data_IF_732210400793
#
_entry.id   IF_732210400793
#
_cell.length_a   1.000
_cell.length_b   1.000
_cell.length_c   1.000
_cell.angle_alpha   90.00
_cell.angle_beta   90.00
_cell.angle_gamma   90.00
#
_symmetry.space_group_name_H-M   'P 1'
#
loop_
_entity.id
_entity.type
_entity.pdbx_description
1 polymer ?
#
# COMPACT_ATOMS: atom_id res chain seq x y z
N UNK A 1 11.81 8.95 -6.09
CA UNK A 1 10.23 8.24 -7.18
C UNK A 1 9.56 9.82 -7.60
N UNK A 2 8.45 9.85 -8.63
CA UNK A 2 7.78 10.98 -8.61
C UNK A 2 8.13 12.50 -8.78
N UNK A 3 9.80 12.86 -9.46
CA UNK A 3 10.31 13.90 -9.02
C UNK A 3 9.03 15.19 -9.47
N UNK A 4 7.90 15.20 -9.87
CA UNK A 4 7.16 16.30 -10.30
C UNK A 4 5.68 16.17 -9.47
N UNK A 5 5.68 15.13 -8.35
CA UNK A 5 4.51 15.10 -7.82
C UNK A 5 3.85 16.10 -6.93
N UNK A 6 5.24 16.96 -6.21
CA UNK A 6 4.10 18.79 -5.82
C UNK A 6 3.49 19.26 -6.88
N UNK A 7 4.81 19.38 -8.17
CA UNK A 7 3.36 20.28 -8.70
C UNK A 7 2.07 19.47 -9.33
N UNK A 8 2.40 18.17 -9.66
CA UNK A 8 1.15 17.55 -10.07
C UNK A 8 -0.16 17.47 -9.20
N UNK A 9 -0.14 17.25 -7.83
CA UNK A 9 -0.86 17.35 -6.76
C UNK A 9 -1.57 18.58 -6.69
N UNK A 10 -0.44 19.98 -6.41
CA UNK A 10 -0.74 21.06 -6.20
C UNK A 10 -2.00 21.54 -7.41
N UNK A 11 -1.38 21.14 -8.58
CA UNK A 11 -2.51 21.29 -9.68
C UNK A 11 -3.96 20.18 -9.94
N UNK A 12 -3.84 19.66 -9.10
CA UNK A 12 -5.02 18.58 -9.22
C UNK A 12 -5.94 19.46 -7.79
N UNK A 13 -4.92 19.93 -6.58
CA UNK A 13 -5.91 20.42 -5.67
C UNK A 13 -6.68 21.83 -6.65
N UNK A 14 -5.45 22.57 -7.40
CA UNK A 14 -6.12 23.73 -7.58
C UNK A 14 -7.59 23.58 -9.50
N UNK A 15 -7.67 22.20 -9.61
CA UNK A 15 -8.96 22.13 -10.76
C UNK A 15 -10.23 21.90 -9.69
N UNK A 16 -10.56 21.94 -8.84
CA UNK A 16 -11.85 21.67 -7.52
C UNK A 16 -11.68 22.82 -6.57
N UNK A 17 -12.11 24.55 -7.04
CA UNK A 17 -11.79 25.17 -6.01
C UNK A 17 -12.81 25.22 -4.65
N UNK A 18 -12.35 25.22 -3.29
CA UNK A 18 -13.51 24.48 -2.67
C UNK A 18 -13.62 23.55 -2.30
N UNK A 19 -13.20 22.79 -2.56
CA UNK A 19 -13.63 21.40 -2.47
C UNK A 19 -12.40 21.15 -1.23
N UNK A 20 -12.64 20.42 -0.50
CA UNK A 20 -11.56 19.37 0.55
C UNK A 20 -11.14 18.33 -0.05
N UNK A 21 -10.09 18.77 -0.42
CA UNK A 21 -8.53 17.48 -1.56
C UNK A 21 -8.04 16.48 -0.51
N UNK A 22 -8.12 15.20 -0.40
CA UNK A 22 -7.50 14.34 0.49
C UNK A 22 -6.59 13.62 -0.93
N UNK A 23 -5.12 12.97 -0.27
CA UNK A 23 -4.32 12.05 -1.15
C UNK A 23 -4.59 11.16 -0.51
N UNK A 24 -4.41 9.58 -1.20
CA UNK A 24 -4.40 8.17 -0.64
C UNK A 24 -3.23 7.91 -1.43
N UNK A 25 -2.38 7.14 -0.62
CA UNK A 25 -0.54 7.05 -1.01
C UNK A 25 -0.52 5.76 -0.88
N UNK A 26 -0.67 4.76 -1.33
CA UNK A 26 0.11 3.27 -0.97
C UNK A 26 1.80 3.07 -1.07
N UNK A 27 2.40 3.19 -0.67
CA UNK A 27 3.65 2.54 -0.46
C UNK A 27 4.03 1.04 -0.78
N UNK A 28 5.22 0.72 -0.89
CA UNK A 28 5.15 -0.39 -1.01
C UNK A 28 7.04 -0.51 -1.15
N UNK A 29 7.61 -1.95 -0.11
CA UNK A 29 8.50 -1.99 -0.10
C UNK A 29 9.77 -1.70 -1.53
N UNK A 30 11.03 -1.15 -1.59
CA UNK A 30 11.43 -0.82 -3.02
C UNK A 30 11.83 -1.76 -3.15
N UNK A 31 12.13 -3.01 -2.63
CA UNK A 31 13.02 -4.65 -2.85
C UNK A 31 12.02 -5.32 -3.71
N UNK A 32 10.38 -5.19 -3.81
CA UNK A 32 9.50 -5.61 -4.31
C UNK A 32 8.86 -4.81 -5.73
N UNK A 33 9.25 -2.99 -5.56
CA UNK A 33 8.24 -1.88 -6.39
C UNK A 33 8.96 -2.34 -7.37
N UNK A 34 10.34 -1.68 -7.45
CA UNK A 34 11.42 -1.57 -8.34
C UNK A 34 11.51 -2.48 -9.61
N UNK A 35 11.22 -4.49 -9.03
CA UNK A 35 11.22 -5.03 -10.36
C UNK A 35 9.98 -5.57 -11.00
N UNK A 36 9.20 -5.00 -10.13
CA UNK A 36 7.58 -4.96 -11.01
C UNK A 36 7.37 -3.82 -11.67
N UNK A 37 8.07 -2.65 -11.27
CA UNK A 37 7.70 -1.51 -12.31
C UNK A 37 8.80 -1.85 -13.47
N UNK A 38 9.98 -2.20 -13.07
CA UNK A 38 10.70 -2.52 -14.10
C UNK A 38 10.48 -3.92 -15.40
N UNK A 39 9.31 -4.87 -14.98
CA UNK A 39 8.57 -5.71 -16.07
C UNK A 39 7.88 -4.86 -16.44
N UNK A 40 6.66 -3.73 -16.07
CA UNK A 40 6.02 -3.26 -16.46
C UNK A 40 6.27 -2.05 -17.32
N UNK A 41 7.08 -1.62 -16.76
CA UNK A 41 8.22 -0.42 -18.36
C UNK A 41 9.21 -1.19 -19.70
N UNK A 42 9.53 -2.60 -19.25
CA UNK A 42 10.49 -3.48 -20.05
C UNK A 42 11.33 -2.68 -20.22
N UNK A 43 11.78 -2.48 -18.56
CA UNK A 43 13.30 -1.91 -18.69
C UNK A 43 14.41 -3.34 -18.56
N UNK A 44 15.28 -2.75 -19.48
CA UNK A 44 16.81 -3.80 -19.83
C UNK A 44 17.13 -4.25 -18.87
N UNK A 45 17.26 -3.84 -17.84
CA UNK A 45 17.68 -4.41 -16.34
C UNK A 45 18.28 -2.82 -15.93
N UNK A 46 18.30 -3.10 -14.14
CA UNK A 46 18.70 -2.31 -13.02
C UNK A 46 19.29 -1.23 -13.38
N UNK A 47 20.68 -1.49 -13.93
CA UNK A 47 21.42 -0.42 -13.92
C UNK A 47 21.22 0.64 -15.29
N UNK A 48 20.07 -0.09 -16.08
CA UNK A 48 19.50 0.83 -17.29
C UNK A 48 18.56 1.95 -16.64
N UNK A 49 17.59 0.72 -15.79
CA UNK A 49 16.41 1.80 -14.94
C UNK A 49 16.88 2.80 -13.96
N UNK A 50 17.57 2.17 -13.27
CA UNK A 50 18.39 3.12 -11.85
C UNK A 50 19.07 3.84 -12.25
N UNK A 51 20.20 3.53 -13.10
CA UNK A 51 21.37 4.94 -13.88
C UNK A 51 22.07 4.49 -12.12
N UNK A 52 22.42 5.93 -11.58
CA UNK A 52 23.60 6.35 -10.84
C UNK A 52 22.23 6.25 -9.33
N UNK A 53 21.50 5.63 -9.10
CA UNK A 53 20.51 5.79 -8.36
C UNK A 53 21.02 4.66 -7.39
N UNK A 54 21.44 4.71 -5.79
CA UNK A 54 21.33 3.61 -4.92
C UNK A 54 20.24 3.59 -4.75
N UNK A 55 19.67 1.97 -5.08
CA UNK A 55 18.67 1.67 -4.36
C UNK A 55 18.50 1.62 -3.23
N UNK A 56 18.77 1.28 -2.17
CA UNK A 56 19.17 2.09 -0.54
C UNK A 56 18.76 3.85 -0.71
N UNK A 57 19.02 4.11 -1.27
CA UNK A 57 18.51 5.60 -0.99
C UNK A 57 17.03 5.91 -1.34
N UNK A 58 16.30 5.25 -1.92
CA UNK A 58 15.17 4.91 -2.46
C UNK A 58 13.94 5.13 -1.07
N UNK A 59 13.42 6.41 -0.67
CA UNK A 59 12.59 6.51 0.48
C UNK A 59 11.13 7.00 -0.39
N UNK A 60 10.02 7.26 0.25
CA UNK A 60 8.78 7.20 0.24
C UNK A 60 8.54 9.10 0.89
N UNK A 61 9.03 8.87 2.23
CA UNK A 61 9.01 10.55 3.38
C UNK A 61 9.21 11.41 2.43
N UNK A 62 10.54 11.31 1.59
CA UNK A 62 10.41 13.04 0.98
C UNK A 62 9.11 13.11 0.06
N UNK A 63 8.88 12.25 -0.18
CA UNK A 63 7.43 12.16 -1.68
C UNK A 63 6.54 12.76 -1.05
N UNK A 64 6.25 12.25 -0.02
CA UNK A 64 4.90 12.34 1.08
C UNK A 64 5.24 14.38 1.61
N UNK A 65 6.31 14.42 2.17
CA UNK A 65 6.42 15.55 2.42
C UNK A 65 6.20 16.60 1.25
N UNK A 66 6.83 16.45 0.77
CA UNK A 66 6.87 17.28 -1.04
C UNK A 66 4.96 17.30 -1.69
N UNK A 67 4.66 16.27 -1.30
CA UNK A 67 3.03 16.71 -1.65
C UNK A 67 2.47 17.41 -0.46
N UNK A 68 2.55 17.10 0.67
CA UNK A 68 2.05 18.07 1.67
C UNK A 68 2.16 19.39 2.26
N UNK A 69 3.88 19.52 1.53
CA UNK A 69 4.44 21.42 1.54
C UNK A 69 3.67 21.67 0.43
N UNK A 70 3.57 20.94 -0.45
CA UNK A 70 2.22 21.65 -1.38
C UNK A 70 1.17 21.96 -1.55
N UNK A 71 0.70 21.20 -0.47
CA UNK A 71 -0.92 20.98 -0.72
C UNK A 71 -1.06 21.01 1.20
N UNK A 72 -0.86 22.44 2.04
CA UNK A 72 -1.03 22.23 3.36
C UNK A 72 -2.28 21.98 3.77
N UNK A 73 -3.44 22.42 2.89
CA UNK A 73 -4.37 22.47 3.43
C UNK A 73 -5.04 20.80 3.45
N UNK A 74 -4.72 19.82 2.55
CA UNK A 74 -5.02 18.88 2.13
C UNK A 74 -4.49 17.82 3.26
N UNK A 75 -5.56 16.49 3.30
CA UNK A 75 -5.11 15.51 4.03
C UNK A 75 -4.11 14.75 3.37
N UNK A 76 -3.31 14.18 4.12
CA UNK A 76 -2.59 12.63 3.30
C UNK A 76 -2.69 11.48 3.83
N UNK A 77 -3.55 10.58 3.34
CA UNK A 77 -3.33 9.07 4.05
C UNK A 77 -2.58 8.01 3.35
N UNK A 78 -1.83 7.57 3.85
CA UNK A 78 -0.91 6.63 3.44
C UNK A 78 -0.85 5.33 3.93
N UNK A 79 -0.55 3.68 3.36
CA UNK A 79 -0.23 2.55 3.87
C UNK A 79 0.57 1.87 3.37
N UNK A 80 1.18 1.04 3.84
CA UNK A 80 2.40 -0.31 3.08
C UNK A 80 0.85 -1.08 2.20
N UNK A 81 1.13 -1.25 1.27
CA UNK A 81 0.75 -2.12 -0.03
C UNK A 81 0.48 -3.57 0.54
N UNK A 82 2.05 -4.35 1.30
CA UNK A 82 2.06 -5.47 1.64
C UNK A 82 0.75 -5.81 2.76
N UNK A 83 0.55 -4.89 3.87
CA UNK A 83 -0.97 -4.48 4.48
C UNK A 83 -1.96 -4.73 3.68
N UNK A 84 -2.33 -4.00 2.95
CA UNK A 84 -3.36 -4.27 2.23
C UNK A 84 -4.72 -5.22 2.67
N UNK A 85 -4.35 -6.67 1.85
CA UNK A 85 -5.15 -7.83 2.52
C UNK A 85 -5.73 -7.52 3.89
N UNK A 86 -4.77 -6.92 4.68
CA UNK A 86 -5.81 -7.03 6.20
C UNK A 86 -6.28 -5.58 6.54
N UNK A 87 -6.08 -4.60 5.86
CA UNK A 87 -6.80 -3.15 6.18
C UNK A 87 -7.49 -2.96 5.06
N UNK A 88 -8.13 -3.27 4.01
CA UNK A 88 -8.48 -2.87 2.59
C UNK A 88 -10.38 -2.72 3.32
N UNK A 89 -10.56 -3.31 3.96
CA UNK A 89 -11.81 -2.50 4.03
C UNK A 89 -12.10 -1.10 5.37
N UNK A 90 -10.81 -0.83 5.99
CA UNK A 90 -10.64 0.66 5.85
C UNK A 90 -10.18 1.66 5.24
N UNK A 91 -9.21 0.98 4.25
CA UNK A 91 -8.84 1.96 2.94
C UNK A 91 -9.93 2.29 2.60
N UNK A 92 -10.81 1.48 2.26
CA UNK A 92 -12.25 1.38 1.49
C UNK A 92 -13.07 2.73 2.14
N UNK A 93 -13.50 1.96 3.77
CA UNK A 93 -14.13 3.78 3.95
C UNK A 93 -13.36 4.83 4.11
N UNK A 94 -12.17 4.41 4.74
CA UNK A 94 -11.55 6.02 4.52
C UNK A 94 -11.55 7.32 3.72
N UNK A 95 -11.34 6.06 1.76
CA UNK A 95 -11.15 7.10 0.71
C UNK A 95 -12.73 7.06 0.72
N UNK A 96 -14.01 6.68 1.20
CA UNK A 96 -14.98 7.07 0.45
C UNK A 96 -15.98 7.91 1.57
N UNK A 97 -15.20 8.04 2.81
CA UNK A 97 -15.94 8.93 3.91
C UNK A 97 -16.66 8.53 4.55
N UNK A 98 -16.96 7.05 4.78
CA UNK A 98 -18.02 6.67 5.18
C UNK A 98 -17.38 6.34 6.88
N UNK A 99 -18.67 6.06 7.77
CA UNK A 99 -18.10 5.17 8.95
C UNK A 99 -17.44 4.35 9.44
N UNK A 100 -16.69 3.96 10.42
CA UNK A 100 -16.32 2.65 10.83
C UNK A 100 -17.25 1.45 10.30
N UNK A 101 -18.70 2.02 11.03
CA UNK A 101 -19.57 0.81 10.70
C UNK A 101 -20.99 0.98 9.65
N UNK A 102 -20.23 1.57 8.65
CA UNK A 102 -21.23 1.21 7.71
C UNK A 102 -20.46 0.05 6.56
N UNK A 103 -21.58 -0.86 6.07
CA UNK A 103 -21.47 -1.89 5.18
C UNK A 103 -21.02 -1.51 3.86
N UNK A 104 -20.10 -1.65 3.20
CA UNK A 104 -20.20 -1.60 2.11
C UNK A 104 -20.06 -2.78 1.12
N UNK A 105 -20.88 -2.71 -0.48
CA UNK A 105 -20.80 -3.91 -1.05
C UNK A 105 -19.48 -4.04 -1.42
N UNK A 106 -19.16 -5.43 -1.88
CA UNK A 106 -17.39 -5.12 -2.91
C UNK A 106 -16.81 -5.76 -1.38
N UNK A 107 -16.82 -5.44 -0.69
CA UNK A 107 -15.89 -5.21 0.83
C UNK A 107 -14.81 -6.20 0.77
N UNK A 108 -15.26 -7.22 0.24
CA UNK A 108 -13.98 -8.73 0.63
C UNK A 108 -13.79 -9.13 -1.40
N UNK A 109 -14.15 -8.39 -2.29
CA UNK A 109 -13.82 -8.35 -3.68
C UNK A 109 -12.22 -8.65 -3.69
N UNK A 110 -11.50 -7.68 -3.18
CA UNK A 110 -10.22 -7.66 -3.62
C UNK A 110 -9.65 -9.03 -2.74
N UNK A 111 -10.15 -9.47 -1.56
CA UNK A 111 -9.71 -11.08 -1.08
C UNK A 111 -10.49 -12.25 -1.69
N UNK A 112 -11.07 -11.96 -3.03
CA UNK A 112 -11.79 -12.72 -3.74
C UNK A 112 -10.31 -13.01 -5.12
N UNK A 113 -9.88 -11.47 -5.06
CA UNK A 113 -8.77 -12.07 -6.14
C UNK A 113 -7.43 -12.56 -5.82
N UNK A 114 -7.44 -12.82 -4.45
CA UNK A 114 -6.13 -13.36 -4.00
C UNK A 114 -5.86 -14.44 -3.13
N UNK A 115 -7.12 -15.41 -3.14
CA UNK A 115 -7.34 -16.56 -2.43
C UNK A 115 -8.41 -17.35 -3.60
N UNK A 116 -7.96 -18.75 -2.95
CA UNK A 116 -9.05 -19.66 -3.63
C UNK A 116 -10.54 -19.57 -3.37
N UNK A 117 -11.26 -20.04 -5.00
CA UNK A 117 -12.58 -19.52 -4.45
C UNK A 117 -13.32 -20.33 -3.30
N UNK A 118 -12.64 -21.75 -2.95
CA UNK A 118 -13.07 -22.23 -1.90
C UNK A 118 -12.90 -21.49 -0.69
N UNK A 119 -11.53 -20.80 -0.33
CA UNK A 119 -11.50 -19.91 0.98
C UNK A 119 -12.34 -19.13 1.23
N UNK A 120 -12.40 -17.63 -0.02
CA UNK A 120 -13.16 -16.68 -0.05
C UNK A 120 -14.83 -17.13 0.72
N UNK A 121 -15.24 -18.40 -0.50
CA UNK A 121 -16.70 -18.86 -0.04
C UNK A 121 -16.74 -18.99 1.66
N UNK A 122 -15.62 -19.83 2.10
CA UNK A 122 -15.58 -20.26 3.88
C UNK A 122 -15.62 -19.02 4.40
N UNK A 123 -14.64 -18.08 4.59
CA UNK A 123 -14.27 -16.50 5.11
C UNK A 123 -15.83 -15.93 5.15
N UNK A 124 -16.67 -15.90 4.00
CA UNK A 124 -17.75 -14.98 3.85
C UNK A 124 -18.20 -16.20 4.48
N UNK A 125 -19.03 -17.27 4.90
CA UNK A 125 -19.61 -18.38 5.40
C UNK A 125 -19.52 -18.10 6.89
N UNK A 126 -18.10 -17.89 7.57
CA UNK A 126 -17.69 -17.53 8.95
C UNK A 126 -18.04 -16.38 9.32
N UNK A 127 -17.65 -15.48 8.48
CA UNK A 127 -18.47 -13.83 8.79
C UNK A 127 -19.48 -13.76 9.34
N UNK A 128 -20.27 -14.31 8.65
CA UNK A 128 -22.20 -14.69 8.49
C UNK A 128 -22.16 -15.47 9.98
N UNK A 129 -21.89 -16.23 10.17
CA UNK A 129 -22.19 -16.73 11.36
C UNK A 129 -21.70 -16.68 12.77
N UNK A 130 -20.06 -15.82 12.64
CA UNK A 130 -19.59 -15.13 13.08
C UNK A 130 -19.09 -13.47 12.87
N UNK A 131 -19.86 -12.71 12.92
CA UNK A 131 -19.75 -11.14 13.08
C UNK A 131 -18.54 -10.57 13.75
N UNK A 132 -17.82 -10.18 13.18
CA UNK A 132 -16.64 -9.62 13.94
C UNK A 132 -17.21 -8.12 14.47
N UNK A 133 -16.83 -8.36 16.04
CA UNK A 133 -16.91 -7.24 16.18
C UNK A 133 -16.28 -5.99 16.68
N UNK A 134 -15.22 -6.43 15.93
CA UNK A 134 -14.12 -4.79 15.91
C UNK A 134 -13.04 -5.23 14.75
N UNK A 135 -12.23 -4.30 14.15
CA UNK A 135 -11.46 -4.78 12.49
C UNK A 135 -10.49 -5.10 13.48
N UNK A 136 -9.71 -5.68 14.70
CA UNK A 136 -8.67 -6.04 15.02
C UNK A 136 -9.32 -8.00 15.11
N UNK A 137 -10.44 -7.90 15.21
CA UNK A 137 -10.82 -9.30 14.92
C UNK A 137 -11.27 -9.71 13.79
N UNK A 138 -11.24 -8.79 12.84
CA UNK A 138 -11.79 -8.99 11.54
C UNK A 138 -10.09 -9.26 10.84
N UNK A 139 -9.52 -8.83 11.24
CA UNK A 139 -7.95 -8.68 10.39
C UNK A 139 -7.35 -10.25 11.12
N UNK A 140 -7.83 -10.73 12.16
CA UNK A 140 -7.05 -12.08 12.70
C UNK A 140 -7.91 -13.43 11.79
N UNK A 141 -8.93 -12.82 11.47
CA UNK A 141 -9.98 -14.08 10.86
C UNK A 141 -9.62 -13.99 9.24
N UNK A 142 -9.59 -12.91 9.03
CA UNK A 142 -8.56 -12.30 7.35
C UNK A 142 -7.57 -12.98 7.22
N UNK A 143 -6.02 -12.92 8.35
CA UNK A 143 -4.97 -13.51 8.35
C UNK A 143 -5.00 -15.00 8.27
N UNK A 144 -6.04 -15.28 8.71
CA UNK A 144 -5.94 -17.11 9.10
C UNK A 144 -6.28 -17.29 8.10
N UNK A 145 -7.53 -16.85 7.29
CA UNK A 145 -7.90 -16.91 6.04
C UNK A 145 -6.99 -17.44 5.14
N UNK A 146 -6.29 -16.49 5.35
CA UNK A 146 -5.33 -16.36 4.12
C UNK A 146 -3.96 -16.94 4.21
N UNK A 147 -3.70 -17.17 5.32
CA UNK A 147 -1.95 -18.43 5.55
C UNK A 147 -2.27 -19.69 5.05
N UNK A 148 -4.25 -19.94 4.83
CA UNK A 148 -4.82 -21.21 4.40
C UNK A 148 -5.09 -21.33 2.90
N UNK A 149 -5.76 -20.37 2.36
CA UNK A 149 -6.39 -20.28 1.24
C UNK A 149 -5.77 -19.56 0.49
N UNK A 150 -4.88 -18.48 0.77
CA UNK A 150 -4.27 -17.34 -0.34
C UNK A 150 -3.83 -18.35 -1.50
N UNK A 151 -3.67 -17.75 -2.89
CA UNK A 151 -3.06 -18.22 -4.14
C UNK A 151 -1.89 -17.38 -3.96
N UNK A 152 -0.54 -17.95 -3.78
CA UNK A 152 0.89 -17.75 -3.33
C UNK A 152 1.08 -17.20 -4.92
N UNK A 153 0.63 -17.87 -5.39
CA UNK A 153 1.41 -16.78 -7.25
C UNK A 153 0.71 -15.36 -7.45
N UNK A 154 -0.27 -15.46 -6.42
CA UNK A 154 -0.54 -13.47 -6.64
C UNK A 154 -0.36 -13.15 -5.06
N UNK A 155 0.46 -13.07 -4.36
CA UNK A 155 0.89 -12.85 -3.28
C UNK A 155 2.28 -12.11 -3.12
N UNK A 156 3.08 -13.57 -3.92
CA UNK A 156 4.35 -13.67 -3.56
C UNK A 156 5.15 -12.82 -4.80
N UNK A 157 5.58 -12.10 -4.98
CA UNK A 157 6.64 -11.79 -5.88
C UNK A 157 8.41 -12.34 -6.07
N UNK A 158 8.41 -13.44 -6.76
CA UNK A 158 9.34 -13.59 -7.44
C UNK A 158 10.51 -12.58 -7.22
N UNK A 159 11.62 -12.43 -7.00
CA UNK A 159 12.72 -11.47 -6.92
C UNK A 159 14.08 -11.95 -7.31
N UNK A 160 13.99 -12.05 -8.91
CA UNK A 160 14.83 -12.70 -9.72
C UNK A 160 14.92 -11.76 -10.79
N UNK A 161 16.58 -10.92 -10.08
CA UNK A 161 16.79 -9.66 -10.79
C UNK A 161 18.44 -9.69 -10.75
N UNK A 162 18.97 -9.54 -11.50
CA UNK A 162 21.01 -9.85 -11.55
C UNK A 162 21.25 -8.69 -10.90
N UNK A 163 21.82 -8.55 -10.03
CA UNK A 163 22.77 -7.71 -8.84
C UNK A 163 21.57 -7.60 -7.85
N UNK A 164 20.44 -8.58 -7.28
CA UNK A 164 19.76 -8.56 -6.26
C UNK A 164 19.87 -9.85 -5.55
N UNK A 165 20.86 -9.49 -4.29
CA UNK A 165 20.94 -10.51 -3.71
C UNK A 165 20.50 -10.72 -2.31
N UNK A 166 20.27 -11.56 -1.42
CA UNK A 166 19.68 -11.70 -0.02
C UNK A 166 19.72 -10.58 0.86
N UNK A 167 21.49 -10.22 0.25
CA UNK A 167 21.86 -9.14 1.44
C UNK A 167 21.72 -7.66 1.25
N UNK A 168 21.10 -7.65 -0.30
CA UNK A 168 20.62 -6.16 -0.81
C UNK A 168 18.86 -5.79 -0.46
N UNK A 169 18.11 -6.85 -0.40
CA UNK A 169 16.89 -7.11 -0.27
C UNK A 169 16.17 -6.66 0.83
N UNK A 170 17.38 -7.14 1.83
CA UNK A 170 17.19 -7.53 3.24
C UNK A 170 17.39 -6.35 3.99
N UNK A 171 18.90 -5.45 3.44
CA UNK A 171 18.94 -4.13 3.65
C UNK A 171 18.20 -3.01 3.16
N UNK A 172 17.50 -2.96 1.73
CA UNK A 172 16.60 -2.26 1.22
C UNK A 172 15.13 -2.16 2.17
N UNK A 173 14.66 -3.68 2.59
CA UNK A 173 13.80 -4.04 3.46
C UNK A 173 13.59 -3.50 5.07
N UNK A 174 15.18 -3.11 5.25
CA UNK A 174 15.02 -2.50 6.62
C UNK A 174 14.92 -1.19 6.87
N UNK A 175 15.77 -0.36 5.55
CA UNK A 175 15.80 0.54 5.04
C UNK A 175 14.20 1.51 4.84
N UNK A 176 12.99 0.19 4.11
CA UNK A 176 11.57 0.85 3.88
C UNK A 176 11.17 1.18 5.28
N UNK A 177 11.40 -0.17 6.35
CA UNK A 177 11.07 -0.19 7.79
C UNK A 177 11.40 1.35 8.62
N UNK A 178 12.46 1.76 8.06
CA UNK A 178 12.64 2.72 8.99
C UNK A 178 12.11 4.13 8.64
N UNK A 179 12.22 4.13 7.20
CA UNK A 179 11.09 5.23 6.01
C UNK A 179 9.92 4.92 6.67
N UNK A 180 9.24 4.01 6.91
CA UNK A 180 8.08 3.65 7.30
C UNK A 180 7.60 4.78 8.96
N UNK A 181 8.47 4.33 9.76
CA UNK A 181 8.58 5.07 11.20
C UNK A 181 8.92 6.41 10.84
N UNK A 182 9.56 6.94 9.56
CA UNK A 182 9.81 8.33 9.35
C UNK A 182 8.15 9.24 9.19
N UNK A 183 7.80 8.27 8.19
CA UNK A 183 6.04 8.36 7.82
C UNK A 183 5.17 8.64 8.72
N UNK A 184 5.50 7.65 9.74
CA UNK A 184 4.18 7.36 11.08
C UNK A 184 4.68 8.75 11.96
N UNK A 185 6.14 9.82 11.87
CA UNK A 185 5.87 10.77 12.93
C UNK A 185 5.37 12.03 12.43
N UNK A 186 4.94 11.91 10.87
CA UNK A 186 4.85 12.77 9.81
C UNK A 186 3.81 13.94 10.18
N UNK A 187 3.89 14.51 10.85
CA UNK A 187 2.40 15.86 11.36
C UNK A 187 1.33 16.02 9.75
N UNK A 188 0.30 15.77 9.83
CA UNK A 188 -0.90 15.90 8.94
C UNK A 188 -0.67 14.93 8.45
N UNK A 189 0.40 13.64 8.55
CA UNK A 189 0.34 12.15 7.53
C UNK A 189 -0.62 11.03 8.51
N UNK A 190 -2.01 10.58 7.68
CA UNK A 190 -2.30 9.69 8.52
C UNK A 190 -2.30 8.43 8.20
N UNK A 191 -1.32 7.76 8.83
CA UNK A 191 -0.92 6.02 8.54
C UNK A 191 -1.81 5.04 8.86
N UNK A 192 -2.51 4.33 7.89
CA UNK A 192 -3.11 3.05 8.37
C UNK A 192 -2.36 1.93 8.33
N UNK A 193 -2.42 1.37 9.78
CA UNK A 193 -1.62 -0.08 9.64
C UNK A 193 -2.62 -1.02 10.09
N UNK A 194 -2.17 -2.74 10.05
CA UNK A 194 -3.15 -3.62 10.76
C UNK A 194 -3.08 -3.62 12.54
#
# INVERSE_FOLDING_TARGET
>A
FYPNADQKTHWLSQLLPGAQVEFFVAIRNPATFLPALMAETKAAGPEVFLGDTDPLALQWSPLIEKIRRANPEASVTVWCNEDTPLIWPEILREMSGHEPHTQLDGIYDFHASIMTEAGIRRMLAYFQSHPPVNEVQRRRVVAAFLDKFANEDEIEVEIDLPGWDEDLVESMTEAYEEDIFAIERMAGVNLITP
#
